data_IF_159179033241
#
_entry.id   IF_159179033241
#
_cell.length_a   1.000
_cell.length_b   1.000
_cell.length_c   1.000
_cell.angle_alpha   90.00
_cell.angle_beta   90.00
_cell.angle_gamma   90.00
#
_symmetry.space_group_name_H-M   'P 1'
#
loop_
_entity.id
_entity.type
_entity.pdbx_description
1 polymer ?
#
# COMPACT_ATOMS: atom_id res chain seq x y z
N UNK A 1 -1.62 6.35 -8.82
CA UNK A 1 -2.11 5.07 -9.01
C UNK A 1 -1.53 4.66 -10.40
N UNK A 2 -0.99 3.82 -11.37
CA UNK A 2 -0.75 3.81 -12.57
C UNK A 2 -1.35 3.54 -13.18
N UNK A 3 -2.19 2.54 -13.22
CA UNK A 3 -3.40 1.96 -13.75
C UNK A 3 -5.29 2.17 -12.92
N UNK A 4 -5.78 2.70 -13.38
CA UNK A 4 -7.13 1.81 -13.15
C UNK A 4 -7.34 0.62 -12.47
N UNK A 5 -7.72 0.83 -11.78
CA UNK A 5 -8.23 -1.01 -10.82
C UNK A 5 -9.69 -0.42 -9.99
N UNK A 6 -10.11 -1.43 -9.86
CA UNK A 6 -11.55 -1.55 -9.61
C UNK A 6 -11.65 -1.62 -7.86
N UNK A 7 -12.60 -0.43 -7.41
CA UNK A 7 -11.99 0.02 -5.47
C UNK A 7 -12.53 -1.62 -5.04
N UNK A 8 -13.18 -2.41 -5.29
CA UNK A 8 -12.98 -3.79 -4.84
C UNK A 8 -12.16 -4.54 -4.93
N UNK A 9 -11.33 -4.28 -5.82
CA UNK A 9 -10.12 -6.02 -5.98
C UNK A 9 -9.34 -5.63 -4.75
N UNK A 10 -8.23 -7.03 -4.55
CA UNK A 10 -7.25 -6.34 -3.84
C UNK A 10 -6.49 -5.74 -4.14
N UNK A 11 -5.55 -5.33 -3.16
CA UNK A 11 -4.52 -4.18 -3.39
C UNK A 11 -3.50 -4.68 -4.03
N UNK A 12 -2.64 -5.84 -4.70
CA UNK A 12 -2.28 -6.70 -4.97
C UNK A 12 -1.94 -6.26 -6.62
N UNK A 13 -3.28 -5.59 -7.37
CA UNK A 13 -3.23 -5.28 -8.33
C UNK A 13 -3.16 -3.90 -8.20
N UNK A 14 -2.88 -2.70 -7.30
CA UNK A 14 -2.95 -1.76 -7.21
C UNK A 14 -1.13 -1.44 -7.58
N UNK A 15 -1.05 -0.71 -8.59
CA UNK A 15 0.88 0.20 -7.97
C UNK A 15 0.90 1.44 -8.12
N UNK A 16 1.51 1.75 -7.12
CA UNK A 16 1.85 3.48 -6.99
C UNK A 16 3.05 3.71 -7.87
N UNK A 17 2.60 5.06 -8.48
CA UNK A 17 3.72 5.71 -8.64
C UNK A 17 4.92 5.75 -8.12
N UNK A 18 5.99 6.06 -9.23
CA UNK A 18 6.95 6.16 -8.75
C UNK A 18 7.57 7.14 -7.30
N UNK A 19 7.01 8.13 -8.47
CA UNK A 19 7.47 9.43 -7.15
C UNK A 19 6.07 9.85 -6.40
N UNK A 20 5.24 8.66 -5.61
CA UNK A 20 4.70 9.30 -4.25
C UNK A 20 4.51 8.46 -3.89
N UNK A 21 5.79 7.16 -4.18
CA UNK A 21 5.99 5.64 -3.11
C UNK A 21 7.16 5.77 -2.52
N UNK A 22 7.06 5.46 -1.37
CA UNK A 22 8.53 5.43 -0.20
C UNK A 22 8.95 4.10 -0.78
N UNK A 23 8.21 2.91 -1.39
CA UNK A 23 8.45 1.72 -1.24
C UNK A 23 8.52 1.48 -2.54
N UNK A 24 9.01 2.07 -3.39
CA UNK A 24 9.37 2.17 -4.95
C UNK A 24 10.79 2.08 -5.44
N UNK A 25 11.41 1.78 -6.36
CA UNK A 25 12.93 1.70 -6.42
C UNK A 25 13.31 1.59 -7.88
N UNK A 26 14.11 2.41 -8.66
CA UNK A 26 14.71 2.13 -9.80
C UNK A 26 16.20 0.81 -9.59
N UNK A 27 15.79 0.00 -10.61
CA UNK A 27 16.56 -1.18 -10.44
C UNK A 27 17.61 -0.83 -12.24
N UNK A 28 19.06 -1.02 -11.78
CA UNK A 28 19.71 -1.60 -13.06
C UNK A 28 19.90 -3.11 -13.10
N UNK A 29 19.70 -3.61 -14.29
CA UNK A 29 19.64 -5.04 -14.19
C UNK A 29 21.34 -5.59 -14.63
N UNK A 30 21.63 -6.84 -14.23
CA UNK A 30 22.76 -6.88 -14.41
C UNK A 30 22.71 -8.65 -15.19
N UNK A 31 23.70 -9.06 -15.59
CA UNK A 31 24.13 -10.52 -15.73
C UNK A 31 25.09 -10.97 -14.83
N UNK A 32 25.12 -10.41 -13.56
CA UNK A 32 26.27 -10.97 -12.97
C UNK A 32 25.59 -10.12 -10.91
N UNK A 33 25.68 -10.98 -10.07
CA UNK A 33 25.42 -10.51 -8.14
C UNK A 33 24.83 -11.18 -7.52
N UNK A 34 24.30 -10.96 -6.39
CA UNK A 34 24.05 -11.65 -5.32
C UNK A 34 22.37 -11.83 -5.35
N UNK A 35 21.57 -11.20 -5.95
CA UNK A 35 19.62 -10.96 -6.12
C UNK A 35 19.51 -11.01 -7.59
N UNK A 36 19.30 -12.30 -7.46
CA UNK A 36 18.29 -12.50 -9.10
C UNK A 36 16.75 -11.94 -8.83
N UNK A 37 16.41 -11.62 -9.33
CA UNK A 37 14.77 -11.53 -9.64
C UNK A 37 14.16 -12.21 -9.55
N UNK A 38 13.98 -14.27 -10.53
CA UNK A 38 13.73 -15.00 -10.16
C UNK A 38 14.00 -15.58 -8.94
N UNK A 39 14.78 -15.46 -8.16
CA UNK A 39 15.30 -15.95 -6.52
C UNK A 39 14.09 -15.40 -5.43
N UNK A 40 14.43 -13.92 -5.87
CA UNK A 40 13.10 -13.19 -5.30
C UNK A 40 11.61 -13.62 -5.57
N UNK A 41 11.60 -13.87 -6.71
CA UNK A 41 10.02 -13.96 -7.32
C UNK A 41 9.67 -15.63 -6.46
N UNK A 42 10.57 -16.77 -6.94
CA UNK A 42 9.89 -18.00 -5.62
C UNK A 42 10.50 -18.54 -4.22
N UNK A 43 10.45 -17.46 -3.49
CA UNK A 43 10.45 -17.35 -2.10
C UNK A 43 9.01 -18.06 -1.75
N UNK A 44 9.11 -18.51 -0.79
CA UNK A 44 8.23 -18.50 0.00
C UNK A 44 7.13 -18.12 0.54
N UNK A 45 5.88 -17.70 0.30
CA UNK A 45 4.81 -16.65 0.99
C UNK A 45 5.35 -15.20 0.30
N UNK A 46 5.58 -15.21 -1.10
CA UNK A 46 5.61 -13.83 -1.67
C UNK A 46 5.15 -14.27 -2.88
N UNK A 47 4.37 -12.96 -3.35
CA UNK A 47 3.45 -13.15 -4.73
C UNK A 47 4.04 -11.87 -5.17
N UNK A 48 3.78 -11.85 -6.38
CA UNK A 48 4.54 -10.94 -7.61
C UNK A 48 3.01 -10.26 -8.39
N UNK A 49 3.09 -8.70 -8.97
CA UNK A 49 2.39 -8.89 -10.36
C UNK A 49 3.43 -7.91 -11.00
N UNK A 50 3.27 -7.65 -12.28
CA UNK A 50 3.47 -6.70 -13.45
C UNK A 50 3.13 -6.12 -13.96
N UNK A 51 3.78 -5.09 -14.33
CA UNK A 51 2.95 -4.03 -15.80
C UNK A 51 4.20 -3.40 -16.18
N UNK A 52 3.77 -2.81 -17.86
CA UNK A 52 4.55 -2.75 -18.63
C UNK A 52 3.92 -0.90 -18.47
N UNK A 53 4.95 0.45 -18.37
CA UNK A 53 4.26 1.07 -18.52
C UNK A 53 4.40 1.78 -19.96
N UNK A 54 3.91 3.20 -20.43
CA UNK A 54 3.19 3.68 -21.77
C UNK A 54 4.75 4.12 -22.74
N UNK A 55 5.69 4.33 -21.27
CA UNK A 55 7.49 4.51 -21.74
C UNK A 55 8.16 3.07 -21.68
N UNK A 56 7.25 2.08 -21.77
CA UNK A 56 8.44 0.78 -21.51
C UNK A 56 8.75 0.15 -20.34
N UNK A 57 9.21 1.29 -19.45
CA UNK A 57 9.24 0.54 -18.25
C UNK A 57 8.45 -0.58 -17.53
N UNK A 58 8.93 -1.61 -17.21
CA UNK A 58 8.95 -2.86 -16.09
C UNK A 58 8.60 -2.38 -14.85
N UNK A 59 7.85 -2.32 -14.34
CA UNK A 59 7.43 -2.35 -12.73
C UNK A 59 7.10 -3.47 -12.75
N UNK A 60 7.61 -4.18 -11.85
CA UNK A 60 7.44 -5.47 -10.38
C UNK A 60 6.86 -5.02 -9.16
N UNK A 61 5.65 -5.46 -8.97
CA UNK A 61 5.27 -5.28 -7.20
C UNK A 61 5.62 -6.92 -6.92
N UNK A 62 6.15 -7.08 -5.55
CA UNK A 62 6.64 -8.13 -5.04
C UNK A 62 5.75 -7.91 -3.51
N UNK A 63 4.91 -8.70 -3.09
CA UNK A 63 4.28 -8.53 -1.82
C UNK A 63 3.89 -9.83 -1.16
N UNK A 64 3.24 -9.57 0.04
CA UNK A 64 3.49 -10.98 1.31
C UNK A 64 1.56 -10.42 1.70
N UNK A 65 0.94 -11.04 2.59
CA UNK A 65 0.34 -10.80 3.24
C UNK A 65 0.52 -9.52 3.90
N UNK A 66 1.45 -8.95 3.81
CA UNK A 66 1.22 -8.14 5.02
C UNK A 66 1.88 -6.33 4.33
N UNK A 67 2.78 -6.85 3.43
CA UNK A 67 3.55 -5.58 2.70
C UNK A 67 3.78 -6.19 1.20
N UNK A 68 4.53 -4.48 0.72
CA UNK A 68 4.80 -4.86 -0.28
C UNK A 68 6.03 -4.20 -1.19
N UNK A 69 7.23 -4.11 -2.10
CA UNK A 69 7.62 -3.18 -2.69
C UNK A 69 7.40 -3.37 -4.28
N UNK A 70 7.96 -1.94 -4.63
CA UNK A 70 8.12 -2.23 -6.34
C UNK A 70 9.26 -2.03 -6.55
N UNK A 71 10.01 -2.54 -7.93
CA UNK A 71 11.08 -1.94 -8.35
C UNK A 71 10.61 -1.62 -10.03
N UNK A 72 10.76 -0.63 -10.61
CA UNK A 72 11.05 -0.21 -11.66
C UNK A 72 12.31 -0.43 -12.97
N UNK A 73 12.33 -1.13 -13.39
CA UNK A 73 13.26 -1.17 -14.74
C UNK A 73 12.89 -0.61 -15.85
N UNK A 74 14.16 0.26 -16.06
CA UNK A 74 13.99 0.49 -17.78
C UNK A 74 14.53 -0.78 -18.30
N UNK A 75 13.51 -1.20 -19.31
CA UNK A 75 14.27 -2.23 -20.31
C UNK A 75 14.75 -1.70 -21.24
N UNK A 76 16.41 -1.82 -21.26
CA UNK A 76 16.97 -1.29 -21.98
C UNK A 76 17.01 -2.46 -23.36
N UNK A 77 17.72 -2.95 -24.42
CA UNK A 77 17.32 -3.34 -25.64
C UNK A 77 17.00 -5.02 -25.37
N UNK A 78 16.90 -5.30 -24.06
CA UNK A 78 17.05 -7.02 -23.42
C UNK A 78 15.93 -7.42 -22.68
N UNK A 79 14.68 -7.53 -23.00
CA UNK A 79 13.03 -7.45 -22.21
C UNK A 79 12.57 -8.92 -21.98
N UNK A 80 12.89 -9.98 -23.03
CA UNK A 80 12.93 -11.32 -22.59
C UNK A 80 13.73 -12.07 -21.66
N UNK A 81 14.45 -11.41 -21.48
CA UNK A 81 15.73 -12.08 -19.71
C UNK A 81 15.26 -11.39 -18.75
N UNK A 82 14.42 -10.38 -18.47
CA UNK A 82 14.12 -9.11 -17.13
C UNK A 82 14.59 -10.31 -16.16
N UNK A 83 14.14 -11.41 -15.62
CA UNK A 83 13.65 -12.52 -14.31
C UNK A 83 14.93 -13.46 -14.62
N UNK A 84 15.65 -13.61 -15.54
CA UNK A 84 16.61 -14.01 -15.12
C UNK A 84 18.26 -13.38 -15.13
N UNK A 85 18.21 -11.56 -15.09
CA UNK A 85 19.23 -10.68 -14.40
C UNK A 85 18.75 -10.66 -12.55
N UNK A 86 20.35 -10.35 -12.43
CA UNK A 86 20.66 -9.68 -10.95
C UNK A 86 20.07 -8.10 -10.86
N UNK A 87 19.63 -7.61 -9.93
CA UNK A 87 19.03 -6.33 -9.59
C UNK A 87 20.00 -5.30 -8.53
N UNK A 88 20.69 -4.36 -8.94
CA UNK A 88 21.13 -2.97 -8.56
C UNK A 88 20.58 -2.08 -8.31
N UNK A 89 20.27 -1.73 -6.79
CA UNK A 89 19.42 -0.58 -6.25
C UNK A 89 20.76 0.15 -5.74
N UNK A 90 20.10 1.58 -6.53
CA UNK A 90 21.42 2.70 -6.32
C UNK A 90 20.93 3.01 -4.89
N UNK A 91 21.82 3.15 -3.67
CA UNK A 91 22.08 3.49 -3.14
C UNK A 91 22.11 5.22 -2.52
N UNK A 92 21.44 6.19 -2.93
CA UNK A 92 21.45 6.81 -2.45
C UNK A 92 21.34 7.38 -0.63
N UNK A 93 22.67 8.17 -0.38
CA UNK A 93 23.03 8.06 0.84
C UNK A 93 22.22 8.78 1.96
N UNK A 94 21.15 9.05 2.14
CA UNK A 94 19.78 8.96 2.69
C UNK A 94 18.67 8.03 2.84
N UNK A 95 18.74 7.18 2.13
CA UNK A 95 17.70 6.06 1.87
C UNK A 95 18.26 4.45 1.89
N UNK A 96 19.49 4.36 2.13
CA UNK A 96 20.24 2.90 2.06
C UNK A 96 19.31 2.48 3.47
N UNK A 97 19.27 2.82 4.52
CA UNK A 97 18.70 1.47 5.70
C UNK A 97 17.51 1.23 5.26
N UNK A 98 16.71 2.38 5.13
CA UNK A 98 15.16 2.32 5.18
C UNK A 98 14.75 1.47 3.51
N UNK A 99 15.86 1.39 2.48
CA UNK A 99 15.15 0.69 1.32
C UNK A 99 15.61 -1.08 1.52
N UNK A 100 16.35 -1.23 2.56
CA UNK A 100 16.95 -2.17 2.81
C UNK A 100 16.04 -3.17 3.54
N UNK A 101 15.46 -2.20 4.91
CA UNK A 101 14.63 -2.60 5.72
C UNK A 101 13.57 -3.36 5.00
N UNK A 102 12.66 -2.07 3.92
CA UNK A 102 11.50 -2.64 2.95
C UNK A 102 11.55 -4.01 2.53
N UNK A 103 12.76 -4.29 1.99
CA UNK A 103 13.06 -5.16 1.32
C UNK A 103 12.90 -6.62 1.58
N UNK A 104 14.00 -6.57 2.99
CA UNK A 104 13.91 -7.42 4.01
C UNK A 104 12.81 -7.63 4.81
N UNK A 105 11.96 -7.03 4.97
CA UNK A 105 10.57 -6.97 5.69
C UNK A 105 9.60 -8.09 4.57
N UNK A 106 9.51 -7.50 3.72
CA UNK A 106 8.82 -8.47 2.62
C UNK A 106 9.36 -9.48 2.47
N UNK A 107 11.50 -9.63 2.16
CA UNK A 107 11.07 -11.19 1.72
C UNK A 107 11.09 -12.10 2.87
N UNK A 108 11.38 -11.39 4.46
CA UNK A 108 11.56 -12.62 5.36
C UNK A 108 10.09 -12.58 6.26
N UNK A 109 9.00 -11.89 5.21
CA UNK A 109 7.77 -12.34 5.69
C UNK A 109 7.64 -11.56 7.10
N UNK A 110 8.14 -10.98 7.52
CA UNK A 110 8.30 -10.24 9.07
C UNK A 110 7.10 -9.31 9.00
N UNK A 111 6.45 -9.57 9.96
CA UNK A 111 4.63 -9.06 10.57
C UNK A 111 4.80 -7.78 11.01
N UNK A 112 6.18 -7.15 10.79
CA UNK A 112 5.88 -5.48 10.89
C UNK A 112 5.72 -4.04 10.15
N UNK A 113 5.32 -5.02 9.42
CA UNK A 113 4.11 -3.78 7.99
C UNK A 113 2.94 -3.37 9.35
N UNK A 114 3.48 -2.03 9.81
CA UNK A 114 2.09 -1.26 10.15
C UNK A 114 0.52 -1.92 9.88
N UNK A 115 -0.22 -2.30 10.05
CA UNK A 115 -1.55 -2.55 9.95
C UNK A 115 -2.22 -1.49 9.58
N UNK A 116 -2.79 -0.71 8.80
CA UNK A 116 -3.99 0.60 9.04
C UNK A 116 -4.08 0.72 10.35
N UNK A 117 -3.59 1.45 11.29
CA UNK A 117 -4.28 1.72 12.66
C UNK A 117 -5.76 1.61 12.73
N UNK A 118 -5.67 0.81 14.05
CA UNK A 118 -6.84 0.55 13.82
C UNK A 118 -8.08 1.69 14.14
N UNK A 119 -7.49 2.80 14.33
CA UNK A 119 -8.22 4.22 14.30
C UNK A 119 -8.08 4.85 12.36
N UNK A 120 -7.22 4.84 11.72
CA UNK A 120 -7.80 4.80 10.58
C UNK A 120 -8.76 3.83 9.92
N UNK A 121 -9.00 2.44 10.33
CA UNK A 121 -9.75 1.34 10.21
C UNK A 121 -11.09 2.12 10.43
N UNK A 122 -11.12 2.92 11.12
CA UNK A 122 -12.39 3.50 11.91
C UNK A 122 -12.82 4.04 11.51
N UNK A 123 -12.15 5.32 10.93
CA UNK A 123 -12.48 6.36 10.01
C UNK A 123 -12.82 5.97 8.26
N UNK A 124 -12.41 4.73 8.56
CA UNK A 124 -13.23 4.20 7.24
C UNK A 124 -14.45 3.79 6.65
N UNK A 125 -14.78 2.76 8.05
CA UNK A 125 -15.85 2.23 8.45
C UNK A 125 -16.66 3.47 8.63
N UNK A 126 -16.56 4.40 8.87
CA UNK A 126 -17.49 5.83 9.16
C UNK A 126 -17.76 5.98 7.60
N UNK A 127 -17.03 6.37 6.95
CA UNK A 127 -16.89 6.88 5.47
C UNK A 127 -17.75 5.84 4.54
N UNK A 128 -18.02 4.43 5.13
CA UNK A 128 -18.74 3.35 4.74
C UNK A 128 -20.59 3.60 4.99
N UNK A 129 -20.23 3.44 6.23
CA UNK A 129 -21.98 4.34 6.56
C UNK A 129 -22.48 5.27 6.00
N UNK A 130 -21.92 6.07 5.79
CA UNK A 130 -22.14 7.65 5.18
C UNK A 130 -22.42 6.34 3.67
N UNK A 131 -21.74 6.33 2.83
CA UNK A 131 -21.95 5.66 1.61
C UNK A 131 -23.02 5.04 1.33
N UNK A 132 -23.90 4.07 2.63
CA UNK A 132 -24.92 3.28 3.02
C UNK A 132 -26.12 4.55 3.26
N UNK A 133 -25.86 5.49 3.43
CA UNK A 133 -27.32 6.35 3.65
C UNK A 133 -26.88 6.79 5.69
N UNK A 134 -26.41 6.21 6.29
CA UNK A 134 -26.37 6.55 7.43
C UNK A 134 -26.25 7.61 7.82
N UNK A 135 -27.26 8.77 8.51
CA UNK A 135 -26.67 10.27 9.04
C UNK A 135 -25.94 10.19 10.43
N UNK A 136 -25.37 10.90 10.63
CA UNK A 136 -23.85 11.41 11.60
C UNK A 136 -24.86 11.03 13.04
N UNK A 137 -26.10 11.50 13.25
CA UNK A 137 -26.78 10.70 14.56
C UNK A 137 -26.15 8.84 14.61
N UNK A 138 -26.91 8.09 13.60
CA UNK A 138 -26.96 6.54 13.35
C UNK A 138 -25.66 6.60 13.63
N UNK A 139 -24.86 7.11 13.04
CA UNK A 139 -23.01 6.81 13.34
C UNK A 139 -22.70 6.53 14.52
N UNK A 140 -23.19 8.12 15.39
CA UNK A 140 -23.00 7.94 16.64
C UNK A 140 -23.40 6.99 17.71
N UNK A 141 -24.96 6.65 17.15
CA UNK A 141 -25.73 5.59 17.82
C UNK A 141 -24.95 4.55 18.02
N UNK A 142 -24.20 3.74 16.92
CA UNK A 142 -23.45 2.45 16.75
C UNK A 142 -22.14 2.82 17.32
N UNK A 143 -21.80 4.01 17.43
CA UNK A 143 -20.58 3.99 17.84
C UNK A 143 -20.47 4.59 19.66
N UNK A 144 -21.25 4.75 20.10
CA UNK A 144 -21.27 5.71 21.70
C UNK A 144 -22.78 4.74 21.90
N UNK A 145 -23.33 4.28 21.55
CA UNK A 145 -24.88 3.59 21.90
C UNK A 145 -25.74 4.76 21.99
N UNK A 146 -27.14 4.37 21.36
CA UNK A 146 -28.69 4.81 21.39
C UNK A 146 -28.39 5.51 22.75
N UNK A 147 -28.71 5.53 23.90
CA UNK A 147 -28.57 6.48 24.70
C UNK A 147 -27.92 7.46 25.50
N UNK A 148 -26.50 7.60 25.28
CA UNK A 148 -25.87 8.38 24.87
C UNK A 148 -26.13 9.18 23.99
N UNK A 149 -26.25 8.87 22.78
CA UNK A 149 -27.25 10.10 21.77
C UNK A 149 -28.24 10.67 22.56
N UNK A 150 -28.87 9.90 22.89
CA UNK A 150 -30.94 10.44 22.82
C UNK A 150 -30.25 11.88 23.66
N UNK A 151 -29.00 11.29 25.23
CA UNK A 151 -28.93 12.45 26.11
C UNK A 151 -28.42 13.44 25.49
N UNK A 152 -27.38 13.57 24.40
CA UNK A 152 -26.15 14.50 24.65
C UNK A 152 -26.29 14.99 22.83
N UNK A 153 -26.85 14.13 21.92
CA UNK A 153 -27.31 14.93 20.71
C UNK A 153 -27.80 16.25 20.30
N UNK A 154 -26.86 17.42 20.57
CA UNK A 154 -27.95 18.60 20.32
C UNK A 154 -27.63 19.40 18.62
N UNK A 155 -27.84 20.96 18.74
CA UNK A 155 -27.07 21.47 17.88
C UNK A 155 -25.36 21.51 17.68
N UNK A 156 -24.70 21.70 18.69
CA UNK A 156 -23.42 22.25 19.57
C UNK A 156 -23.05 21.72 20.28
N UNK A 157 -23.72 19.99 20.26
CA UNK A 157 -22.87 19.36 21.10
C UNK A 157 -21.29 18.49 20.73
N UNK A 158 -20.71 18.26 22.04
CA UNK A 158 -19.15 18.09 21.45
C UNK A 158 -19.42 16.47 20.58
N UNK A 159 -20.56 15.84 20.87
CA UNK A 159 -20.70 13.86 20.01
C UNK A 159 -21.05 14.72 18.55
N UNK A 160 -22.28 15.27 18.38
CA UNK A 160 -22.04 15.78 16.97
C UNK A 160 -20.63 16.60 16.09
N UNK A 161 -20.25 17.24 16.87
CA UNK A 161 -18.93 17.77 16.72
C UNK A 161 -17.40 16.44 16.37
N UNK A 162 -17.59 15.79 16.94
CA UNK A 162 -16.40 15.08 17.14
C UNK A 162 -16.86 13.92 15.60
N UNK A 163 -18.13 13.42 15.66
CA UNK A 163 -18.73 12.53 14.60
C UNK A 163 -18.02 13.47 12.84
N UNK A 164 -18.27 15.34 12.99
CA UNK A 164 -17.89 15.75 12.27
C UNK A 164 -16.59 15.92 12.02
N UNK A 165 -16.08 16.12 12.61
CA UNK A 165 -14.39 15.97 12.46
C UNK A 165 -13.95 14.95 12.25
N UNK A 166 -14.40 13.38 12.52
CA UNK A 166 -13.81 11.98 12.23
C UNK A 166 -14.49 11.97 10.94
N UNK A 167 -15.44 11.98 10.07
CA UNK A 167 -15.43 12.14 8.85
C UNK A 167 -15.28 13.53 7.76
N UNK A 168 -14.61 14.28 8.52
CA UNK A 168 -13.35 15.25 7.74
C UNK A 168 -12.20 14.76 7.50
N UNK A 169 -11.39 13.92 8.50
CA UNK A 169 -10.52 13.00 8.63
C UNK A 169 -10.17 11.98 7.56
#
# INVERSE_FOLDING_TARGET
MLRYVDPECTADNVFWAEGLSRRSFRVLLSHEGNLSIENILKKENIDYRTIILKNGIYCIKVFNNYSYFQFFVNPGSDTENIFNRYIYISLELNGKKQNTDIINDVLNNKSKCSSLSEDNQFLLRIMDSLNKGYSQREIASHLFGQEIVDNEWTQDSWLRSNIRYRIKR
#
